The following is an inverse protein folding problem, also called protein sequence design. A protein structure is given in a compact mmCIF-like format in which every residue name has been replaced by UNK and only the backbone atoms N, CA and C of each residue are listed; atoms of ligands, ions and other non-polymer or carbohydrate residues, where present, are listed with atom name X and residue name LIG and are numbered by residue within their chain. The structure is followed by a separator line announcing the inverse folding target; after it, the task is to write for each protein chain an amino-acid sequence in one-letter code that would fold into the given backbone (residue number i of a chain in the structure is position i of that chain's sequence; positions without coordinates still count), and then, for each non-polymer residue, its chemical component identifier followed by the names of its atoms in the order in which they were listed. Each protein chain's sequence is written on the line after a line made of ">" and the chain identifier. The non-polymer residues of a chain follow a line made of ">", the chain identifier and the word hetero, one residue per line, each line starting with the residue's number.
data_IF_832496399047
#
_entry.id   IF_832496399047
#
_cell.length_a   1.000
_cell.length_b   1.000
_cell.length_c   1.000
_cell.angle_alpha   90.00
_cell.angle_beta   90.00
_cell.angle_gamma   90.00
#
_symmetry.space_group_name_H-M   'P 1'
#
loop_
_entity.id
_entity.type
_entity.pdbx_description
1 polymer ?
#
# COMPACT_ATOMS: atom_id res chain seq x y z
N UNK A 1 -54.46 2.89 45.99
CA UNK A 1 -54.60 3.16 44.39
C UNK A 1 -53.18 4.30 43.88
N UNK A 2 -52.48 3.56 43.30
CA UNK A 2 -51.86 4.27 42.54
C UNK A 2 -51.23 3.69 41.37
N UNK A 3 -51.78 3.35 40.06
CA UNK A 3 -50.96 2.74 39.05
C UNK A 3 -49.86 3.60 38.39
N UNK A 4 -48.81 2.84 38.42
CA UNK A 4 -47.06 3.04 37.84
C UNK A 4 -47.50 2.07 36.55
N UNK A 5 -48.13 2.33 35.19
CA UNK A 5 -47.62 1.62 34.27
C UNK A 5 -46.36 1.99 33.71
N UNK A 6 -45.23 1.01 34.22
CA UNK A 6 -43.72 0.90 33.49
C UNK A 6 -44.13 0.67 32.04
N UNK A 7 -44.38 1.73 30.91
CA UNK A 7 -43.88 1.45 29.73
C UNK A 7 -42.52 0.74 29.53
N UNK A 8 -42.19 -0.36 28.81
CA UNK A 8 -40.98 -1.26 28.19
C UNK A 8 -41.31 -0.20 26.69
N UNK A 9 -40.50 0.52 26.82
CA UNK A 9 -39.96 1.06 25.31
C UNK A 9 -39.18 -0.18 24.99
N UNK A 10 -39.50 -1.19 24.28
CA UNK A 10 -38.40 -1.70 23.60
C UNK A 10 -38.16 -0.88 22.24
N UNK A 11 -36.58 -0.30 22.39
CA UNK A 11 -35.82 -0.18 21.39
C UNK A 11 -35.74 -0.95 20.28
N UNK A 12 -35.96 -0.49 19.16
CA UNK A 12 -35.76 -1.46 17.97
C UNK A 12 -33.81 -1.96 18.08
N UNK A 13 -33.44 -2.82 18.81
CA UNK A 13 -32.38 -3.15 18.07
C UNK A 13 -31.72 -3.09 16.81
N UNK A 14 -31.61 -2.29 15.80
CA UNK A 14 -31.36 -2.41 14.06
C UNK A 14 -30.04 -3.88 14.03
N UNK A 15 -30.99 -5.06 13.84
CA UNK A 15 -29.91 -5.83 13.02
C UNK A 15 -29.79 -4.85 11.70
N UNK A 16 -28.59 -4.56 11.73
CA UNK A 16 -27.83 -4.42 10.80
C UNK A 16 -27.75 -6.11 10.16
N UNK A 17 -28.15 -6.82 9.49
CA UNK A 17 -28.15 -8.06 8.88
C UNK A 17 -27.03 -7.62 7.97
N UNK A 18 -25.26 -7.93 8.17
CA UNK A 18 -24.08 -8.11 7.17
C UNK A 18 -24.81 -8.33 5.96
N UNK A 19 -25.34 -7.89 5.35
CA UNK A 19 -25.27 -8.29 3.59
C UNK A 19 -23.63 -8.85 3.64
N UNK A 20 -23.16 -9.52 3.03
CA UNK A 20 -21.93 -10.22 2.25
C UNK A 20 -21.47 -8.73 1.63
N UNK A 21 -20.13 -8.07 1.80
CA UNK A 21 -19.96 -7.18 1.32
C UNK A 21 -19.59 -8.09 -0.01
N UNK A 22 -20.60 -7.45 -1.50
CA UNK A 22 -20.51 -7.60 -2.80
C UNK A 22 -18.78 -7.85 -2.77
N UNK A 23 -17.87 -8.55 -3.30
CA UNK A 23 -16.67 -8.05 -3.41
C UNK A 23 -16.38 -6.99 -4.52
N UNK A 24 -16.16 -5.76 -4.03
CA UNK A 24 -16.49 -5.08 -5.08
C UNK A 24 -14.96 -4.28 -6.13
N UNK A 25 -13.96 -4.66 -5.59
CA UNK A 25 -12.59 -4.82 -6.00
C UNK A 25 -12.45 -6.20 -6.98
N UNK A 26 -12.35 -6.18 -8.45
CA UNK A 26 -12.10 -6.94 -8.97
C UNK A 26 -10.52 -7.18 -9.79
N UNK A 27 -9.45 -8.00 -9.32
CA UNK A 27 -8.40 -8.11 -10.11
C UNK A 27 -8.40 -9.52 -11.02
N UNK A 28 -8.33 -8.78 -12.61
CA UNK A 28 -8.47 -9.74 -13.84
C UNK A 28 -7.18 -9.90 -14.09
N UNK A 29 -6.45 -11.01 -14.97
CA UNK A 29 -5.43 -11.27 -15.35
C UNK A 29 -5.51 -11.61 -17.01
N UNK A 30 -4.26 -11.48 -17.41
CA UNK A 30 -3.96 -11.86 -18.66
C UNK A 30 -3.21 -12.75 -18.48
N UNK A 31 -3.10 -14.27 -18.68
CA UNK A 31 -2.20 -14.71 -18.37
C UNK A 31 -0.77 -15.13 -20.09
N UNK A 32 0.30 -15.24 -19.93
CA UNK A 32 0.89 -15.28 -21.14
C UNK A 32 1.14 -16.97 -21.36
N UNK A 33 1.10 -17.00 -22.40
CA UNK A 33 0.75 -18.13 -23.62
C UNK A 33 1.73 -19.44 -22.57
N UNK A 34 0.80 -20.67 -22.48
CA UNK A 34 1.38 -21.98 -21.71
C UNK A 34 1.57 -21.78 -20.25
N UNK A 35 1.49 -20.47 -19.54
CA UNK A 35 1.43 -20.31 -18.28
C UNK A 35 1.21 -21.68 -17.31
N UNK A 36 1.88 -21.85 -16.62
CA UNK A 36 1.78 -23.04 -15.12
C UNK A 36 0.29 -22.87 -14.66
N UNK A 37 -0.59 -24.17 -15.18
CA UNK A 37 -1.46 -24.31 -14.28
C UNK A 37 -1.54 -23.88 -12.77
N UNK A 38 -0.33 -24.01 -11.58
CA UNK A 38 -0.20 -24.19 -10.28
C UNK A 38 0.06 -22.68 -10.51
N UNK A 39 0.89 -21.94 -11.20
CA UNK A 39 1.34 -20.47 -10.84
C UNK A 39 -0.42 -19.55 -11.00
N UNK A 40 -0.75 -20.07 -12.14
CA UNK A 40 -2.03 -18.86 -12.25
C UNK A 40 -3.01 -19.31 -10.89
N UNK A 41 -2.96 -20.42 -10.51
CA UNK A 41 -4.04 -20.99 -9.56
C UNK A 41 -3.37 -19.95 -8.00
N UNK A 42 -2.42 -19.51 -8.30
CA UNK A 42 -1.49 -18.95 -7.01
C UNK A 42 -1.70 -17.56 -7.61
N UNK A 43 -1.29 -16.91 -8.30
CA UNK A 43 -1.69 -15.59 -8.58
C UNK A 43 -3.47 -15.23 -8.24
N UNK A 44 -4.40 -16.08 -8.81
CA UNK A 44 -5.89 -16.28 -8.43
C UNK A 44 -5.72 -16.41 -7.01
N UNK A 45 -5.28 -16.89 -5.91
CA UNK A 45 -5.36 -16.91 -4.85
C UNK A 45 -4.66 -16.13 -4.44
N UNK A 46 -3.35 -15.35 -4.61
CA UNK A 46 -2.72 -14.24 -4.05
C UNK A 46 -4.26 -12.83 -4.70
N UNK A 47 -4.66 -12.61 -5.54
CA UNK A 47 -5.55 -11.38 -5.79
C UNK A 47 -6.34 -11.69 -5.09
N UNK A 48 -7.18 -13.22 -4.33
CA UNK A 48 -8.02 -13.03 -3.35
C UNK A 48 -7.72 -12.12 -1.79
N UNK A 49 -6.22 -12.59 -1.66
CA UNK A 49 -6.20 -12.15 -0.08
C UNK A 49 -6.49 -10.28 -0.41
N UNK A 50 -6.04 -9.84 -1.43
CA UNK A 50 -6.31 -8.36 -1.79
C UNK A 50 -7.71 -8.04 -2.11
N UNK A 51 -8.42 -8.72 -2.32
CA UNK A 51 -10.33 -8.49 -2.85
C UNK A 51 -10.67 -9.10 -1.80
N UNK A 52 -10.43 -9.97 -0.34
CA UNK A 52 -10.96 -9.89 0.70
C UNK A 52 -10.56 -8.61 1.78
N UNK A 53 -9.49 -7.87 1.74
CA UNK A 53 -9.64 -6.87 2.36
C UNK A 53 -10.05 -5.44 1.85
N UNK A 54 -9.72 -5.40 0.67
CA UNK A 54 -10.19 -4.04 -0.24
C UNK A 54 -11.71 -4.10 -0.77
N UNK A 55 -12.29 -3.38 -0.60
CA UNK A 55 -13.68 -2.74 -1.25
C UNK A 55 -13.99 -1.65 -2.36
N UNK A 56 -12.94 -1.41 -2.49
CA UNK A 56 -13.49 -0.28 -4.02
C UNK A 56 -14.02 -0.98 -5.03
N UNK A 57 -14.93 -0.42 -5.53
CA UNK A 57 -15.46 -0.89 -6.96
C UNK A 57 -15.02 -0.84 -8.12
N UNK A 58 -13.40 -1.20 -8.46
CA UNK A 58 -12.63 -1.00 -9.21
C UNK A 58 -12.19 -2.22 -10.15
N UNK A 59 -12.01 -2.06 -11.53
CA UNK A 59 -11.02 -3.23 -12.06
C UNK A 59 -9.68 -3.21 -11.71
N UNK A 60 -8.96 -4.07 -11.49
CA UNK A 60 -7.38 -3.44 -11.85
C UNK A 60 -6.97 -4.81 -12.38
N UNK A 61 -6.35 -4.31 -13.84
CA UNK A 61 -5.98 -5.69 -15.32
C UNK A 61 -4.36 -5.80 -15.17
N UNK A 62 -4.28 -7.13 -14.68
CA UNK A 62 -2.99 -7.46 -14.83
C UNK A 62 -2.05 -8.86 -15.82
N UNK A 63 -1.01 -8.22 -16.48
CA UNK A 63 -0.43 -9.05 -17.59
C UNK A 63 0.58 -10.14 -16.21
N UNK A 64 0.30 -11.36 -16.58
CA UNK A 64 1.19 -12.48 -15.88
C UNK A 64 1.89 -13.19 -16.78
N UNK A 65 3.04 -13.75 -16.15
CA UNK A 65 4.16 -14.46 -16.50
C UNK A 65 4.87 -15.10 -15.50
N UNK A 66 5.38 -16.56 -16.65
CA UNK A 66 6.08 -17.57 -15.35
C UNK A 66 7.32 -17.61 -16.46
N UNK A 67 8.42 -17.16 -16.30
CA UNK A 67 9.30 -17.48 -17.15
C UNK A 67 11.09 -17.38 -16.58
N UNK A 68 12.29 -17.31 -17.14
CA UNK A 68 13.52 -17.30 -16.86
C UNK A 68 13.72 -15.91 -16.62
N UNK A 69 13.96 -15.37 -15.08
CA UNK A 69 14.32 -13.79 -14.64
C UNK A 69 15.68 -13.95 -14.63
N UNK A 70 16.42 -12.58 -14.37
CA UNK A 70 17.78 -12.71 -13.47
C UNK A 70 18.23 -13.44 -12.51
N UNK A 71 19.50 -13.71 -12.33
CA UNK A 71 19.72 -14.68 -10.94
C UNK A 71 19.37 -13.62 -10.11
N UNK A 72 18.81 -14.15 -9.09
CA UNK A 72 18.05 -13.74 -7.32
C UNK A 72 16.54 -12.88 -7.48
N UNK A 73 16.14 -12.96 -8.25
CA UNK A 73 14.75 -12.20 -8.93
C UNK A 73 13.48 -12.93 -8.48
N UNK A 74 12.69 -13.22 -7.87
CA UNK A 74 11.62 -14.15 -7.63
C UNK A 74 10.55 -13.88 -8.54
N UNK A 75 10.04 -12.73 -8.15
CA UNK A 75 9.24 -11.55 -9.12
C UNK A 75 9.84 -10.63 -9.44
N UNK A 76 8.75 -9.34 -10.42
CA UNK A 76 9.02 -8.34 -10.51
C UNK A 76 7.62 -7.61 -10.80
N UNK A 77 7.34 -6.63 -10.61
CA UNK A 77 6.37 -5.48 -11.30
C UNK A 77 7.04 -4.49 -11.60
N UNK A 78 6.26 -4.70 -12.78
CA UNK A 78 6.19 -3.03 -13.58
C UNK A 78 4.76 -2.53 -13.84
N UNK A 79 4.06 -1.20 -12.86
CA UNK A 79 3.07 -1.01 -13.25
C UNK A 79 2.92 0.12 -14.06
N UNK A 80 1.56 0.31 -14.51
CA UNK A 80 1.48 1.54 -15.95
C UNK A 80 0.90 2.50 -14.51
N UNK A 81 1.91 3.62 -14.93
CA UNK A 81 1.93 4.76 -13.74
C UNK A 81 1.53 6.05 -14.84
N UNK A 82 0.86 6.89 -13.87
CA UNK A 82 0.35 8.30 -14.47
C UNK A 82 0.72 9.56 -13.36
N UNK A 83 0.73 10.76 -13.75
CA UNK A 83 1.19 12.01 -13.23
C UNK A 83 -0.28 12.78 -12.73
N UNK A 84 -0.35 12.70 -12.18
CA UNK A 84 -1.29 14.10 -11.65
C UNK A 84 -0.88 14.82 -10.47
N UNK A 85 -1.41 16.34 -10.68
CA UNK A 85 -1.24 17.79 -9.62
C UNK A 85 -1.51 16.71 -8.03
N UNK A 86 -0.58 17.00 -7.21
CA UNK A 86 -1.05 17.09 -5.79
C UNK A 86 -2.31 17.39 -5.42
N UNK A 87 -2.79 18.95 -5.83
CA UNK A 87 -3.93 19.20 -5.15
C UNK A 87 -5.13 18.44 -6.12
N UNK A 88 -5.24 17.71 -7.18
CA UNK A 88 -6.56 16.95 -7.53
C UNK A 88 -5.87 15.37 -7.18
N UNK A 89 -4.67 15.08 -6.40
CA UNK A 89 -4.58 13.78 -5.73
C UNK A 89 -5.11 14.35 -4.43
N UNK A 90 -5.12 15.23 -3.61
CA UNK A 90 -5.19 15.25 -2.00
C UNK A 90 -7.08 15.49 -2.46
N UNK A 91 -7.29 16.06 -3.56
CA UNK A 91 -8.87 15.85 -3.64
C UNK A 91 -9.80 15.13 -3.60
N UNK A 92 -8.95 14.13 -4.46
CA UNK A 92 -9.76 13.10 -4.91
C UNK A 92 -9.60 12.16 -3.92
N UNK A 93 -8.66 11.69 -2.99
CA UNK A 93 -8.40 11.22 -1.59
C UNK A 93 -9.41 11.79 -0.66
N UNK A 94 -9.56 13.02 -0.34
CA UNK A 94 -10.30 13.31 1.08
C UNK A 94 -11.97 13.59 0.09
N UNK A 95 -12.05 13.07 -0.68
CA UNK A 95 -13.29 12.47 -1.32
C UNK A 95 -13.81 11.00 -1.04
N UNK A 96 -12.61 10.22 -0.92
CA UNK A 96 -12.65 8.80 -0.91
C UNK A 96 -12.89 8.28 0.71
N UNK A 97 -11.74 9.06 1.14
CA UNK A 97 -11.63 9.10 2.59
C UNK A 97 -12.80 8.17 3.16
N UNK A 98 -12.62 7.13 3.83
CA UNK A 98 -13.67 6.47 4.23
C UNK A 98 -13.13 5.77 5.97
N UNK A 99 -12.15 5.64 6.55
CA UNK A 99 -12.00 4.86 7.55
C UNK A 99 -11.91 6.12 8.35
N UNK A 100 -11.11 5.86 9.58
CA UNK A 100 -10.33 6.78 10.92
C UNK A 100 -9.11 7.04 10.34
N UNK A 101 -8.48 6.20 9.58
CA UNK A 101 -6.90 6.59 9.63
C UNK A 101 -6.96 7.27 8.11
N UNK A 102 -7.63 6.97 7.03
CA UNK A 102 -7.65 7.58 6.25
C UNK A 102 -8.14 9.65 6.55
N UNK A 103 -8.94 9.54 7.58
CA UNK A 103 -9.56 10.97 8.35
C UNK A 103 -8.50 11.35 8.50
N UNK A 104 -7.69 10.55 9.25
CA UNK A 104 -6.68 11.45 10.07
C UNK A 104 -5.35 11.29 9.19
N UNK A 105 -4.74 10.72 7.99
CA UNK A 105 -4.15 11.05 6.81
C UNK A 105 -4.07 12.42 6.13
N UNK A 106 -5.67 12.62 5.44
CA UNK A 106 -5.86 13.78 5.17
C UNK A 106 -6.28 14.88 5.48
N UNK A 107 -6.32 14.93 7.03
CA UNK A 107 -6.37 15.97 7.71
C UNK A 107 -5.06 16.65 8.40
N UNK A 108 -4.49 15.47 7.98
CA UNK A 108 -2.53 15.78 8.35
C UNK A 108 -2.21 16.83 6.72
N UNK A 109 -2.43 16.16 5.41
CA UNK A 109 -1.87 16.26 4.29
C UNK A 109 -1.57 18.17 4.41
N UNK A 110 -0.87 18.64 3.07
CA UNK A 110 -0.52 19.85 3.14
C UNK A 110 -2.05 20.55 2.39
N UNK A 111 -2.15 21.86 2.83
CA UNK A 111 -3.05 22.24 2.29
C UNK A 111 -2.50 23.54 1.16
N UNK A 112 -1.33 23.30 0.73
CA UNK A 112 -0.83 24.09 -0.16
C UNK A 112 -0.95 23.64 -1.52
N UNK A 113 -0.46 23.78 -2.56
CA UNK A 113 -0.84 23.33 -4.06
C UNK A 113 0.90 22.39 -4.28
N UNK A 114 1.57 22.70 -3.58
CA UNK A 114 3.00 21.96 -3.68
C UNK A 114 3.11 21.81 -2.17
N UNK A 115 4.14 20.29 -2.05
CA UNK A 115 4.98 20.06 -0.98
C UNK A 115 6.06 20.84 -1.01
N UNK A 116 6.30 20.70 0.74
CA UNK A 116 7.75 20.79 1.41
C UNK A 116 8.27 19.50 1.45
N UNK A 117 9.57 19.72 0.72
CA UNK A 117 10.13 17.48 0.51
C UNK A 117 11.83 17.97 1.18
N UNK A 118 11.93 16.94 1.67
CA UNK A 118 13.20 16.95 1.84
C UNK A 118 14.16 16.52 1.14
N UNK A 119 14.83 16.60 0.46
CA UNK A 119 15.40 15.68 -0.71
C UNK A 119 17.14 15.92 -0.14
N UNK A 120 17.89 15.31 -1.03
CA UNK A 120 19.52 15.31 -1.08
C UNK A 120 19.77 14.81 -2.47
N UNK A 121 21.22 14.83 -2.83
CA UNK A 121 21.71 14.60 -4.11
C UNK A 121 21.10 14.91 -5.50
N UNK A 122 20.65 16.41 -5.81
CA UNK A 122 20.35 16.47 -7.03
C UNK A 122 21.25 17.64 -7.83
N UNK A 123 21.43 17.58 -8.78
CA UNK A 123 22.38 18.89 -9.69
C UNK A 123 21.94 20.48 -8.79
N UNK A 124 20.95 20.29 -8.57
CA UNK A 124 20.57 21.77 -7.64
C UNK A 124 20.94 21.88 -6.15
N UNK A 125 21.36 20.99 -5.53
CA UNK A 125 21.69 20.74 -4.28
C UNK A 125 22.51 21.86 -3.84
N UNK A 126 21.75 22.93 -2.61
CA UNK A 126 22.29 24.10 -2.05
C UNK A 126 23.93 23.91 -1.59
N UNK A 127 24.07 22.52 -1.29
CA UNK A 127 25.96 21.94 -0.46
C UNK A 127 26.45 21.71 -1.37
N UNK A 128 26.15 21.77 -2.78
CA UNK A 128 26.98 21.31 -3.99
C UNK A 128 26.23 20.33 -4.77
N UNK A 129 26.27 20.09 -5.96
CA UNK A 129 26.05 19.17 -7.13
C UNK A 129 26.10 17.70 -6.56
N UNK A 130 25.14 17.18 -6.49
CA UNK A 130 25.10 15.72 -6.01
C UNK A 130 25.30 15.31 -4.75
N UNK A 131 25.43 16.57 -3.65
CA UNK A 131 25.72 16.26 -2.39
C UNK A 131 25.00 15.61 -1.55
N UNK A 132 25.16 14.67 -1.00
CA UNK A 132 24.42 13.96 -0.34
C UNK A 132 23.98 14.28 1.15
N UNK A 133 24.33 15.86 1.60
CA UNK A 133 23.76 16.94 2.03
C UNK A 133 21.87 17.11 2.35
N UNK A 134 21.23 17.00 3.11
CA UNK A 134 19.94 16.88 2.70
C UNK A 134 19.81 18.41 2.58
N UNK A 135 18.93 18.85 2.16
CA UNK A 135 17.82 19.97 1.96
C UNK A 135 16.60 20.28 2.16
N UNK A 136 16.17 21.22 2.11
CA UNK A 136 14.39 21.66 2.27
C UNK A 136 14.19 22.23 0.75
N UNK A 137 13.68 21.55 -0.22
CA UNK A 137 12.51 21.77 -1.25
C UNK A 137 11.38 22.67 -0.97
N UNK A 138 10.84 24.06 -1.29
CA UNK A 138 9.65 24.56 -1.22
C UNK A 138 9.66 25.28 -1.91
N UNK A 139 10.11 24.54 -3.20
CA UNK A 139 10.63 26.18 -4.19
C UNK A 139 8.71 25.69 -5.64
N UNK A 140 8.25 25.16 -5.04
CA UNK A 140 7.11 24.29 -6.07
C UNK A 140 7.15 24.20 -7.07
N UNK A 141 7.78 23.76 -7.70
CA UNK A 141 8.33 23.40 -9.12
C UNK A 141 7.81 21.95 -9.38
N UNK A 142 7.91 21.65 -10.41
CA UNK A 142 7.07 20.06 -10.90
C UNK A 142 7.30 18.97 -10.07
N UNK A 143 8.52 18.81 -9.35
CA UNK A 143 8.77 17.58 -8.31
C UNK A 143 7.83 17.54 -7.38
N UNK A 144 7.35 18.53 -6.49
CA UNK A 144 7.21 18.90 -5.24
C UNK A 144 5.34 19.26 -5.45
N UNK A 145 4.87 19.72 -6.73
CA UNK A 145 3.81 20.09 -6.95
C UNK A 145 2.94 19.02 -7.86
N UNK A 146 3.30 17.58 -7.87
CA UNK A 146 2.54 16.21 -8.62
C UNK A 146 3.02 15.46 -7.90
N UNK A 147 1.91 14.34 -8.33
CA UNK A 147 2.34 12.68 -7.84
C UNK A 147 1.95 11.89 -8.64
N UNK A 148 2.79 10.80 -8.69
CA UNK A 148 2.95 10.05 -9.65
C UNK A 148 3.18 8.30 -9.01
N UNK A 149 1.64 7.47 -9.46
CA UNK A 149 1.02 7.37 -8.86
C UNK A 149 0.97 5.66 -10.51
N UNK A 150 0.15 4.71 -9.35
CA UNK A 150 0.01 3.52 -10.09
C UNK A 150 -1.43 3.77 -11.10
N UNK A 151 -1.86 3.34 -12.03
CA UNK A 151 -3.05 3.48 -12.42
C UNK A 151 -4.33 2.78 -11.61
N UNK A 152 -3.84 1.41 -10.99
CA UNK A 152 -4.59 0.95 -10.16
C UNK A 152 -5.16 1.92 -8.95
N UNK A 153 -4.09 2.55 -8.30
CA UNK A 153 -4.68 3.34 -7.30
C UNK A 153 -5.28 4.57 -7.79
N UNK A 154 -4.80 5.35 -8.74
CA UNK A 154 -5.58 6.11 -9.60
C UNK A 154 -7.26 5.76 -9.84
N UNK A 155 -7.36 4.45 -10.19
CA UNK A 155 -8.72 4.38 -10.07
C UNK A 155 -9.14 4.33 -8.85
N UNK A 156 -8.59 3.59 -7.62
CA UNK A 156 -9.40 3.91 -6.03
C UNK A 156 -9.71 4.85 -5.63
N UNK A 157 -8.56 5.72 -6.31
CA UNK A 157 -9.49 7.39 -5.71
C UNK A 157 -10.23 7.75 -6.50
N UNK A 158 -10.41 7.23 -7.87
CA UNK A 158 -11.43 7.80 -8.82
C UNK A 158 -10.86 9.16 -9.60
N UNK A 159 -9.24 8.90 -10.10
CA UNK A 159 -8.86 10.18 -10.98
C UNK A 159 -8.73 9.55 -12.16
N UNK A 160 -8.59 7.89 -12.43
CA UNK A 160 -9.18 7.28 -13.41
C UNK A 160 -10.30 6.70 -13.73
N UNK A 161 -10.76 5.96 -14.98
CA UNK A 161 -11.65 5.43 -14.99
C UNK A 161 -11.84 4.03 -14.27
N UNK A 162 -12.98 3.97 -13.52
CA UNK A 162 -13.08 2.67 -12.86
C UNK A 162 -13.01 1.45 -13.28
N UNK A 163 -13.75 1.39 -14.12
CA UNK A 163 -13.03 0.19 -15.27
C UNK A 163 -13.11 0.44 -16.62
N UNK A 164 -12.56 -0.16 -17.11
CA UNK A 164 -11.36 -0.29 -18.45
C UNK A 164 -11.10 -1.43 -19.05
N UNK A 165 -10.67 -1.50 -20.05
CA UNK A 165 -9.76 -2.97 -20.94
C UNK A 165 -8.16 -2.50 -20.37
N UNK A 166 -7.82 -1.61 -20.07
CA UNK A 166 -6.35 -1.15 -20.08
C UNK A 166 -5.79 -1.71 -18.84
N UNK A 167 -4.43 -1.96 -19.54
CA UNK A 167 -3.91 -2.70 -18.34
C UNK A 167 -3.01 -1.94 -17.03
N UNK A 168 -3.35 -2.57 -16.07
CA UNK A 168 -2.39 -1.52 -14.89
C UNK A 168 -1.41 -2.09 -14.38
N UNK A 169 -0.44 -3.22 -15.29
CA UNK A 169 0.97 -3.37 -14.88
C UNK A 169 1.37 -4.66 -15.22
N UNK A 170 2.32 -5.42 -15.19
CA UNK A 170 3.18 -6.71 -16.04
C UNK A 170 3.62 -7.43 -14.06
N UNK A 171 3.67 -8.46 -14.23
CA UNK A 171 3.35 -9.20 -12.65
C UNK A 171 4.61 -10.36 -13.50
N UNK A 172 5.77 -10.86 -13.43
CA UNK A 172 6.56 -12.04 -14.17
C UNK A 172 7.51 -12.68 -12.55
N UNK A 173 7.08 -14.24 -12.73
CA UNK A 173 7.70 -14.74 -11.92
C UNK A 173 8.83 -15.62 -12.55
N UNK A 174 9.57 -16.08 -11.50
CA UNK A 174 10.87 -16.70 -12.04
C UNK A 174 10.53 -18.11 -11.92
N UNK A 175 10.81 -19.18 -12.89
CA UNK A 175 10.28 -20.41 -13.03
C UNK A 175 11.84 -21.26 -12.74
N UNK A 176 13.08 -19.92 -12.23
CA UNK A 176 14.14 -20.86 -12.02
C UNK A 176 13.96 -21.52 -10.75
N UNK A 177 12.73 -21.68 -9.50
CA UNK A 177 13.28 -21.44 -7.87
C UNK A 177 12.21 -22.55 -8.00
N UNK A 178 12.67 -23.16 -7.11
CA UNK A 178 11.18 -24.06 -5.96
C UNK A 178 10.03 -23.06 -5.20
N UNK A 179 9.00 -23.58 -6.58
CA UNK A 179 7.47 -22.55 -5.34
C UNK A 179 6.78 -24.01 -4.54
N UNK A 180 6.39 -23.21 -3.68
CA UNK A 180 5.05 -23.88 -2.90
C UNK A 180 4.13 -23.32 -3.69
N UNK A 181 2.95 -23.84 -3.87
CA UNK A 181 1.71 -23.12 -4.06
C UNK A 181 0.44 -23.21 -3.45
N UNK A 182 0.51 -23.76 -2.03
CA UNK A 182 -0.26 -24.54 -0.82
C UNK A 182 0.13 -24.18 0.44
N UNK A 183 0.53 -22.61 0.84
CA UNK A 183 0.86 -22.33 2.22
C UNK A 183 0.10 -22.62 2.99
N UNK A 184 -0.94 -23.22 2.77
CA UNK A 184 -1.97 -23.50 4.09
C UNK A 184 -1.78 -24.93 4.92
N UNK A 185 -1.18 -25.60 3.93
CA UNK A 185 -0.30 -26.93 4.31
C UNK A 185 1.02 -26.86 5.53
N UNK A 186 1.54 -25.57 5.32
CA UNK A 186 3.22 -25.29 5.85
C UNK A 186 4.00 -24.65 4.36
N UNK A 187 5.13 -24.13 4.48
CA UNK A 187 6.35 -23.94 3.54
C UNK A 187 6.96 -24.95 3.10
N UNK A 188 7.13 -25.36 2.48
CA UNK A 188 8.57 -26.40 2.35
C UNK A 188 9.39 -25.42 2.47
N UNK A 189 10.66 -26.25 3.46
CA UNK A 189 11.97 -25.96 3.65
C UNK A 189 12.46 -25.16 2.71
N UNK A 190 12.40 -25.94 1.60
CA UNK A 190 13.68 -25.76 0.25
C UNK A 190 13.02 -24.54 -0.62
N UNK A 191 11.51 -24.24 -0.55
CA UNK A 191 10.53 -23.72 -1.23
C UNK A 191 10.45 -22.23 -1.03
N UNK A 192 10.13 -21.28 -1.88
CA UNK A 192 9.46 -19.68 -1.19
C UNK A 192 7.47 -20.26 -1.71
N UNK A 193 6.89 -19.31 -0.77
CA UNK A 193 5.62 -18.80 -0.87
C UNK A 193 5.34 -18.21 -2.28
N UNK A 194 4.91 -19.23 -3.08
CA UNK A 194 4.15 -18.42 -4.21
C UNK A 194 3.09 -17.44 -4.36
N UNK A 195 2.13 -17.73 -3.68
CA UNK A 195 0.85 -16.99 -3.17
C UNK A 195 1.00 -15.65 -2.24
N UNK A 196 1.90 -15.74 -1.17
CA UNK A 196 3.15 -14.87 -0.74
C UNK A 196 3.48 -13.77 -1.66
N UNK A 197 4.53 -14.28 -2.67
CA UNK A 197 4.90 -13.41 -3.05
C UNK A 197 4.07 -12.83 -4.52
N UNK A 198 3.38 -13.67 -4.95
CA UNK A 198 2.52 -13.02 -5.90
C UNK A 198 1.67 -11.52 -5.10
N UNK A 199 1.15 -12.26 -3.92
CA UNK A 199 0.26 -11.20 -3.43
C UNK A 199 1.64 -9.83 -2.92
N UNK A 200 2.55 -10.03 -2.58
CA UNK A 200 3.67 -8.70 -2.33
C UNK A 200 3.99 -8.33 -3.67
N UNK A 201 3.87 -8.88 -5.32
CA UNK A 201 3.93 -8.05 -6.26
C UNK A 201 3.09 -7.74 -6.41
N UNK A 202 1.79 -8.31 -6.48
CA UNK A 202 0.66 -7.47 -6.34
C UNK A 202 0.11 -5.94 -5.65
N UNK A 203 0.65 -6.19 -4.36
CA UNK A 203 0.72 -4.64 -3.54
C UNK A 203 1.57 -3.81 -4.32
N UNK A 204 2.34 -3.71 -5.29
CA UNK A 204 3.43 -3.06 -5.79
C UNK A 204 2.31 -2.52 -6.96
N UNK A 205 1.41 -3.20 -7.49
CA UNK A 205 0.41 -2.79 -8.91
C UNK A 205 -0.22 -1.79 -8.58
N UNK A 206 -0.58 -2.21 -6.85
CA UNK A 206 -1.99 -1.43 -6.30
C UNK A 206 -1.56 -0.31 -5.32
N UNK A 207 -0.25 -0.15 -5.76
CA UNK A 207 0.61 1.32 -4.88
C UNK A 207 1.30 1.35 -4.07
N UNK A 208 2.03 0.41 -3.59
CA UNK A 208 3.04 0.26 -2.79
C UNK A 208 4.44 0.16 -3.55
N UNK A 209 4.69 1.67 -3.90
CA UNK A 209 5.67 2.18 -4.70
C UNK A 209 6.36 3.54 -4.34
N UNK A 210 7.56 3.64 -3.89
CA UNK A 210 8.23 4.71 -3.82
C UNK A 210 8.84 5.44 -4.98
N UNK A 211 8.94 6.74 -5.14
CA UNK A 211 9.71 7.67 -6.31
C UNK A 211 11.43 7.72 -5.47
N UNK A 212 11.87 7.59 -4.30
CA UNK A 212 12.76 7.28 -3.54
C UNK A 212 13.58 6.40 -4.00
N UNK A 213 13.62 5.30 -4.78
CA UNK A 213 13.94 4.63 -5.70
C UNK A 213 14.70 5.46 -6.93
N UNK A 214 13.91 6.10 -7.45
CA UNK A 214 14.28 6.59 -8.74
C UNK A 214 15.41 7.91 -8.33
N UNK A 215 15.35 8.43 -6.97
CA UNK A 215 16.30 9.52 -6.70
C UNK A 215 17.70 8.59 -6.15
N UNK A 216 17.55 7.55 -5.61
CA UNK A 216 18.47 6.50 -4.70
C UNK A 216 19.43 6.32 -6.10
N UNK A 217 19.03 5.48 -7.18
CA UNK A 217 19.62 5.45 -8.40
C UNK A 217 20.47 6.09 -9.07
N UNK A 218 19.47 7.50 -9.29
CA UNK A 218 20.22 8.74 -10.28
C UNK A 218 21.03 9.73 -9.66
N UNK A 219 21.12 9.26 -7.94
CA UNK A 219 21.21 10.68 -7.22
C UNK A 219 22.85 11.18 -7.80
N UNK A 220 24.02 10.49 -8.42
CA UNK A 220 25.00 11.30 -9.08
C UNK A 220 24.39 11.43 -10.51
N UNK A 221 23.78 11.36 -11.13
CA UNK A 221 23.36 12.12 -12.34
C UNK A 221 23.43 13.30 -12.79
N UNK A 222 23.60 14.31 -11.75
CA UNK A 222 23.38 15.69 -11.97
C UNK A 222 22.23 16.17 -12.00
N UNK A 223 20.99 15.66 -11.77
CA UNK A 223 19.40 15.98 -12.60
C UNK A 223 19.13 17.01 -11.29
N UNK A 224 18.63 17.99 -11.87
CA UNK A 224 17.61 18.87 -11.18
C UNK A 224 16.43 18.22 -10.44
N UNK A 225 16.29 18.90 -9.65
CA UNK A 225 15.35 18.58 -8.58
C UNK A 225 14.17 18.67 -9.32
N UNK A 226 13.67 19.38 -10.05
CA UNK A 226 12.29 19.74 -10.82
C UNK A 226 12.42 18.25 -11.58
N UNK A 227 13.36 17.18 -12.21
CA UNK A 227 12.91 16.44 -12.69
C UNK A 227 12.37 15.13 -11.85
N UNK A 228 12.49 15.44 -10.58
CA UNK A 228 12.13 14.05 -10.17
C UNK A 228 10.82 14.10 -9.90
N UNK A 229 10.04 14.33 -10.75
CA UNK A 229 8.45 14.21 -10.66
C UNK A 229 8.34 12.48 -10.10
N UNK A 230 8.49 12.27 -9.63
CA UNK A 230 7.99 10.49 -8.63
C UNK A 230 7.53 9.98 -7.58
N UNK A 231 7.33 11.48 -6.58
CA UNK A 231 6.72 11.17 -5.55
C UNK A 231 5.51 10.62 -5.78
N UNK A 232 5.47 8.89 -5.20
CA UNK A 232 4.18 8.54 -4.86
C UNK A 232 3.20 8.87 -3.76
N UNK A 233 2.13 8.18 -3.71
CA UNK A 233 1.18 8.72 -2.80
C UNK A 233 1.69 8.35 -1.27
N UNK A 234 2.32 6.61 -1.55
CA UNK A 234 3.16 6.71 -0.23
C UNK A 234 4.17 7.57 0.55
N UNK A 235 5.05 7.98 -0.44
CA UNK A 235 5.61 8.89 -0.04
C UNK A 235 5.18 10.49 0.76
N UNK A 236 3.74 10.93 1.04
CA UNK A 236 3.31 11.68 1.51
C UNK A 236 3.71 11.19 2.93
N UNK A 237 3.56 10.27 3.45
CA UNK A 237 3.56 9.62 5.00
C UNK A 237 5.14 9.01 5.50
N UNK A 238 5.98 9.11 4.59
CA UNK A 238 7.53 9.36 4.89
C UNK A 238 7.87 9.99 5.44
N UNK A 239 8.65 9.64 6.64
CA UNK A 239 9.19 10.82 7.69
C UNK A 239 10.61 10.27 8.24
N UNK A 240 10.91 11.47 8.82
CA UNK A 240 12.40 11.26 9.24
C UNK A 240 12.59 12.45 10.61
N UNK A 241 12.99 12.00 11.39
CA UNK A 241 13.74 13.03 12.44
C UNK A 241 14.18 14.33 11.92
N UNK A 242 14.50 14.78 11.07
CA UNK A 242 14.93 15.65 9.78
C UNK A 242 13.79 16.31 9.64
N UNK A 243 12.96 15.81 8.75
CA UNK A 243 11.27 16.33 8.45
C UNK A 243 10.78 16.91 9.65
N UNK A 244 10.38 16.54 10.50
CA UNK A 244 9.94 16.55 11.62
C UNK A 244 10.19 17.72 12.45
N UNK A 245 12.15 18.23 12.12
CA UNK A 245 12.42 19.10 12.68
C UNK A 245 12.32 20.23 11.84
N UNK A 246 12.49 20.31 10.48
CA UNK A 246 12.07 21.23 9.48
C UNK A 246 10.61 21.47 9.24
N UNK A 247 9.60 21.16 9.95
CA UNK A 247 8.47 20.97 9.47
C UNK A 247 7.83 20.87 8.26
N UNK A 248 8.91 20.11 7.48
CA UNK A 248 8.43 19.20 5.54
C UNK A 248 7.47 18.60 5.91
N UNK A 249 6.65 18.38 5.06
CA UNK A 249 5.79 17.33 4.30
C UNK A 249 6.29 16.10 4.29
N UNK A 250 7.37 15.92 3.51
CA UNK A 250 8.09 14.55 3.95
C UNK A 250 9.17 14.15 3.64
N UNK A 251 9.85 12.78 4.08
CA UNK A 251 11.25 12.87 3.72
C UNK A 251 11.39 12.05 2.53
N UNK A 252 11.88 12.84 1.35
CA UNK A 252 11.99 11.63 0.12
C UNK A 252 13.50 11.96 -0.19
N UNK A 253 14.71 11.92 0.63
CA UNK A 253 15.76 11.63 0.48
C UNK A 253 16.49 10.48 0.37
N UNK A 254 17.59 10.03 -0.07
CA UNK A 254 18.38 8.65 -0.29
C UNK A 254 19.28 8.47 0.59
N UNK A 255 19.27 7.85 1.44
CA UNK A 255 20.24 7.70 3.00
C UNK A 255 20.31 7.19 3.87
N UNK A 256 21.20 6.79 4.15
CA UNK A 256 20.93 5.78 5.72
C UNK A 256 20.28 6.40 6.78
N UNK A 257 19.59 7.49 6.83
CA UNK A 257 18.45 7.83 8.20
C UNK A 257 17.20 6.99 8.21
N UNK A 258 16.89 6.44 9.20
CA UNK A 258 15.44 6.00 9.61
C UNK A 258 14.46 6.52 9.18
N UNK A 259 13.86 6.03 7.56
CA UNK A 259 12.67 6.78 7.69
C UNK A 259 11.64 5.79 7.96
N UNK A 260 10.40 6.33 8.56
CA UNK A 260 9.04 6.12 9.18
C UNK A 260 8.17 6.38 8.64
N UNK A 261 6.98 5.36 8.65
CA UNK A 261 5.51 5.72 8.28
C UNK A 261 4.50 6.30 9.28
N UNK A 262 3.85 7.73 8.96
CA UNK A 262 3.40 8.05 9.90
C UNK A 262 2.09 9.04 8.91
N UNK A 263 0.92 9.14 9.79
CA UNK A 263 -0.59 9.54 9.59
C UNK A 263 -0.41 11.01 10.01
N UNK A 264 0.45 11.68 10.80
CA UNK A 264 0.37 12.86 11.29
C UNK A 264 1.19 13.59 11.66
N UNK A 265 1.85 14.10 10.27
CA UNK A 265 3.36 14.67 10.06
C UNK A 265 4.20 14.80 11.01
N UNK A 266 4.44 13.39 10.82
CA UNK A 266 5.77 12.85 11.57
C UNK A 266 5.79 12.89 12.89
N UNK A 267 4.64 12.50 13.90
CA UNK A 267 4.47 13.61 15.20
C UNK A 267 4.29 11.85 16.10
N UNK A 268 4.08 10.51 15.14
CA UNK A 268 3.82 9.51 15.73
C UNK A 268 4.64 8.46 14.40
N UNK A 269 5.66 7.18 15.10
CA UNK A 269 5.79 6.18 14.63
C UNK A 269 5.09 5.07 13.82
N UNK A 270 4.69 4.34 12.81
CA UNK A 270 3.79 3.38 13.26
C UNK A 270 4.77 2.18 12.56
N UNK A 271 5.72 2.38 11.55
CA UNK A 271 6.83 1.32 11.26
C UNK A 271 7.80 2.10 10.45
N UNK A 272 8.96 1.35 9.78
CA UNK A 272 9.61 1.46 9.34
C UNK A 272 10.22 1.07 7.57
N UNK A 273 10.25 2.10 6.83
CA UNK A 273 10.38 1.86 5.31
C UNK A 273 11.81 1.28 5.11
N UNK A 274 12.22 0.68 4.06
CA UNK A 274 13.85 0.86 3.62
C UNK A 274 14.08 2.02 2.99
N UNK A 275 15.15 2.29 3.07
CA UNK A 275 15.58 3.97 2.92
C UNK A 275 16.56 3.80 1.54
N UNK A 276 16.93 3.00 0.62
CA UNK A 276 17.47 2.69 -0.85
C UNK A 276 18.27 1.94 -0.98
N UNK A 277 18.29 0.83 -2.36
CA UNK A 277 19.10 0.00 -2.53
C UNK A 277 20.38 1.04 -2.79
N UNK A 278 20.73 1.78 -2.92
CA UNK A 278 22.33 2.04 -3.41
C UNK A 278 23.04 2.97 -2.47
N UNK A 279 22.06 3.76 -1.59
CA UNK A 279 22.81 4.59 -0.69
C UNK A 279 22.00 4.60 0.65
N UNK A 280 21.04 3.65 0.95
CA UNK A 280 20.10 3.92 2.06
C UNK A 280 20.59 2.30 2.85
N UNK A 281 19.78 1.28 3.05
CA UNK A 281 19.92 0.31 3.70
C UNK A 281 20.04 -0.93 3.20
N UNK A 282 20.22 -0.67 1.30
CA UNK A 282 20.61 -1.79 0.60
C UNK A 282 19.22 -2.22 0.14
N UNK A 283 18.13 -2.06 0.54
CA UNK A 283 17.15 -2.36 0.12
C UNK A 283 15.92 -1.43 -0.67
N UNK A 284 15.07 -1.65 -1.39
CA UNK A 284 14.48 -0.66 -2.16
C UNK A 284 13.30 0.48 -1.19
N UNK A 285 13.06 1.46 -1.65
CA UNK A 285 12.43 2.43 -0.35
C UNK A 285 11.45 2.67 -0.76
N UNK A 286 10.79 1.59 -1.64
CA UNK A 286 9.18 1.03 -1.73
C UNK A 286 8.77 -0.27 -1.17
N UNK A 287 9.42 -0.07 -0.08
CA UNK A 287 8.95 -1.83 0.75
C UNK A 287 8.96 -0.86 2.27
N UNK A 288 8.74 -1.83 3.22
CA UNK A 288 8.75 -1.66 4.35
C UNK A 288 10.14 -2.60 4.88
N UNK A 289 10.68 -2.03 6.68
CA UNK A 289 12.33 -2.22 6.30
C UNK A 289 12.36 -3.70 6.46
N UNK A 290 12.77 -4.78 6.19
CA UNK A 290 13.15 -5.59 6.05
C UNK A 290 14.13 -6.14 7.12
N UNK A 291 13.33 -7.97 7.80
CA UNK A 291 13.48 -8.38 8.80
C UNK A 291 12.82 -7.45 10.09
N UNK A 292 12.12 -6.64 10.01
CA UNK A 292 11.27 -6.36 10.92
C UNK A 292 9.67 -7.01 11.35
N UNK A 293 9.63 -8.14 10.29
CA UNK A 293 8.52 -8.46 10.48
C UNK A 293 7.03 -7.87 10.27
N UNK A 294 7.35 -6.80 9.98
CA UNK A 294 6.01 -5.47 9.44
C UNK A 294 4.85 -5.47 8.63
N UNK A 295 4.89 -6.44 7.64
CA UNK A 295 4.16 -6.90 6.55
C UNK A 295 4.26 -7.64 5.36
N UNK A 296 3.93 -7.92 4.61
CA UNK A 296 3.55 -8.29 3.29
C UNK A 296 4.76 -8.05 2.28
N UNK A 297 4.59 -6.60 2.15
CA UNK A 297 5.67 -5.74 1.30
C UNK A 297 6.94 -5.53 2.49
N UNK A 298 7.59 -6.60 2.32
CA UNK A 298 9.39 -6.80 3.16
C UNK A 298 10.08 -6.79 1.76
N UNK A 299 11.09 -6.60 2.08
CA UNK A 299 11.95 -6.63 0.37
C UNK A 299 12.53 -8.31 0.36
N UNK A 300 12.37 -8.82 1.51
CA UNK A 300 13.04 -10.35 1.30
C UNK A 300 12.31 -11.59 1.37
N UNK A 301 12.16 -11.96 0.94
CA UNK A 301 11.56 -13.73 1.24
C UNK A 301 12.71 -14.98 1.68
N UNK A 302 12.66 -16.15 2.62
CA UNK A 302 13.04 -16.58 2.86
C UNK A 302 12.48 -18.02 2.50
N UNK A 303 13.64 -19.16 2.40
CA UNK A 303 13.13 -20.49 2.22
C UNK A 303 12.17 -21.24 3.49
N UNK A 304 11.07 -21.44 3.03
CA UNK A 304 10.06 -21.82 3.85
C UNK A 304 9.22 -20.77 4.41
N UNK A 305 9.63 -20.16 4.32
CA UNK A 305 8.64 -18.59 5.42
C UNK A 305 7.29 -18.40 4.19
N UNK A 306 6.25 -18.31 5.17
CA UNK A 306 4.89 -17.49 4.88
C UNK A 306 4.80 -16.59 4.73
N UNK A 307 4.68 -16.00 3.74
CA UNK A 307 4.09 -14.05 3.97
C UNK A 307 2.70 -14.05 3.84
N UNK A 308 2.39 -13.16 4.87
CA UNK A 308 1.21 -12.57 5.06
C UNK A 308 0.77 -11.38 5.26
N UNK A 309 -0.29 -11.34 4.84
CA UNK A 309 -1.09 -9.76 4.74
C UNK A 309 -1.32 -9.29 6.04
N UNK A 310 -0.46 -8.38 6.80
CA UNK A 310 -0.48 -7.40 8.16
C UNK A 310 -1.88 -6.32 8.04
N UNK A 311 -1.84 -6.32 9.64
CA UNK A 311 -2.61 -4.69 9.54
C UNK A 311 -2.06 -3.75 9.33
N UNK A 312 -0.72 -3.65 9.38
CA UNK A 312 0.23 -2.49 9.05
C UNK A 312 0.15 -2.38 6.93
N UNK A 313 -0.04 -3.57 6.48
CA UNK A 313 -0.11 -3.48 5.22
C UNK A 313 -1.26 -2.81 4.69
N UNK A 314 -2.43 -3.36 5.21
CA UNK A 314 -3.66 -3.19 5.10
C UNK A 314 -3.98 -1.05 5.35
N UNK A 315 -3.68 -1.05 6.31
CA UNK A 315 -3.43 0.49 7.13
C UNK A 315 -2.60 1.65 5.98
N UNK A 316 -1.52 1.09 5.72
CA UNK A 316 -0.56 1.66 4.64
C UNK A 316 -1.54 1.87 3.19
N UNK A 317 -2.70 0.47 2.29
CA UNK A 317 -3.36 0.57 1.51
C UNK A 317 -4.85 1.96 1.17
N UNK A 318 -5.33 1.63 2.94
CA UNK A 318 -6.20 2.87 3.14
C UNK A 318 -5.88 4.04 3.07
N UNK A 319 -4.53 4.38 3.69
CA UNK A 319 -4.27 5.60 3.20
C UNK A 319 -3.93 6.63 2.16
N UNK A 320 -3.42 5.65 1.20
CA UNK A 320 -2.80 5.96 -0.22
C UNK A 320 -4.25 6.18 -1.13
N UNK A 321 -5.24 5.45 -0.69
CA UNK A 321 -7.14 5.71 -1.50
C UNK A 321 -7.11 4.17 -1.64
N UNK A 322 -6.87 3.00 -1.03
CA UNK A 322 -7.71 1.85 -1.19
C UNK A 322 -8.90 1.70 0.23
N UNK A 323 -10.33 1.99 -0.24
CA UNK A 323 -11.14 1.36 0.87
C UNK A 323 -11.35 -0.11 1.37
N UNK A 324 -10.51 -0.26 2.72
CA UNK A 324 -10.38 -1.56 3.72
C UNK A 324 -12.29 -2.28 4.16
N UNK A 325 -11.97 -3.20 3.82
CA UNK A 325 -12.98 -3.58 4.54
C UNK A 325 -12.79 -3.21 6.02
N UNK A 326 -13.93 -3.14 7.08
CA UNK A 326 -14.15 -3.08 8.68
C UNK A 326 -13.85 -4.52 9.24
N UNK A 327 -13.08 -4.63 10.16
CA UNK A 327 -12.94 -5.52 10.60
C UNK A 327 -14.09 -5.88 11.59
N UNK A 328 -14.78 -6.77 11.91
CA UNK A 328 -15.98 -6.85 12.73
C UNK A 328 -15.76 -6.27 14.21
N UNK A 329 -16.29 -5.55 14.33
CA UNK A 329 -15.79 -4.85 15.42
C UNK A 329 -15.96 -5.68 16.74
N UNK A 330 -15.38 -5.76 17.69
CA UNK A 330 -15.73 -6.44 19.14
C UNK A 330 -17.25 -6.68 19.59
N UNK A 331 -17.62 -5.59 19.43
CA UNK A 331 -19.25 -5.56 20.06
C UNK A 331 -20.13 -6.02 18.90
N UNK A 332 -19.95 -6.09 17.50
CA UNK A 332 -20.40 -6.94 16.68
C UNK A 332 -20.40 -8.05 16.48
N UNK A 333 -19.13 -9.10 17.03
CA UNK A 333 -19.27 -9.96 17.49
C UNK A 333 -19.59 -10.60 18.32
N UNK A 334 -19.42 -10.08 19.65
CA UNK A 334 -20.93 -9.53 20.93
C UNK A 334 -21.95 -9.73 20.98
N UNK A 335 -22.49 -8.97 20.35
CA UNK A 335 -23.72 -9.27 20.03
C UNK A 335 -24.41 -10.18 18.93
N UNK A 336 -23.39 -10.63 18.02
CA UNK A 336 -23.93 -12.50 17.03
C UNK A 336 -23.53 -13.12 18.30
N UNK A 337 -22.75 -13.16 19.22
CA UNK A 337 -22.56 -14.51 20.03
C UNK A 337 -23.84 -14.49 21.20
N UNK A 338 -24.19 -13.39 21.55
CA UNK A 338 -25.21 -13.12 22.77
C UNK A 338 -26.79 -13.32 21.80
N UNK A 339 -26.75 -12.92 20.40
CA UNK A 339 -28.06 -13.59 19.92
C UNK A 339 -27.47 -15.09 19.38
N UNK A 340 -26.89 -15.63 19.17
CA UNK A 340 -26.62 -16.80 19.11
C UNK A 340 -26.75 -17.83 20.33
N UNK A 341 -26.53 -17.52 21.55
CA UNK A 341 -26.96 -17.99 23.16
C UNK A 341 -28.30 -17.76 23.18
N UNK A 342 -29.15 -16.72 22.84
CA UNK A 342 -30.93 -16.18 22.74
C UNK A 342 -31.43 -17.33 22.58
N UNK A 343 -30.62 -17.70 20.88
CA UNK A 343 -31.44 -18.62 19.70
C UNK A 343 -30.99 -20.20 20.33
N UNK A 344 -30.37 -20.87 21.16
CA UNK A 344 -29.98 -21.99 21.67
C UNK A 344 -30.83 -21.59 22.72
N UNK A 345 -31.30 -20.64 23.89
CA UNK A 345 -31.92 -20.88 24.64
C UNK A 345 -33.89 -21.39 24.30
N UNK A 346 -34.05 -20.77 23.56
CA UNK A 346 -35.36 -20.96 22.98
C UNK A 346 -35.70 -21.92 22.59
N UNK A 347 -34.81 -23.20 22.20
CA UNK A 347 -34.75 -24.46 21.59
C UNK A 347 -34.74 -25.50 22.65
N UNK A 348 -34.45 -25.32 23.35
CA UNK A 348 -35.11 -25.88 24.71
C UNK A 348 -36.26 -26.03 25.53
#
# INVERSE_FOLDING_TARGET
>A
MKNLKRLLKIAPVLLCAYAGSAQALVINFTSAPGMDPLALAGFQAAAARWTNVLQDNVQVNLNIGFMELEPGVLGSTASTRELFSYDDYRNALAKDAWSGNDKQAVANLSTSSCLNVIMNGTGTNPSGIGSATPFLDDNCDANNSSIFMTRANARAVGLADAKDDVSDGEINFSSLFDWDFDPDNGVDGKAYDFIGVAAHEIGHALGFISGVDILDYNRDGDYADAEFTFIAPGDLYRCSSHSAKKAADLDWSADTRTKYFSLDKCQTTLATFSTGSVYGDGQQASHWQDDMNLGLLDPTAGFGEKLTLSALDKQYFDVIGWNVVPEPGAVGLFLLGLAGLAGARRKR
#
